data_IF_349039900155
#
_entry.id   IF_349039900155
#
_cell.length_a   1.000
_cell.length_b   1.000
_cell.length_c   1.000
_cell.angle_alpha   90.00
_cell.angle_beta   90.00
_cell.angle_gamma   90.00
#
_symmetry.space_group_name_H-M   'P 1'
#
loop_
_entity.id
_entity.type
_entity.pdbx_description
1 polymer ?
#
# COMPACT_ATOMS: atom_id res chain seq x y z
N UNK A 1 55.43 -19.48 -5.32
CA UNK A 1 54.01 -20.20 -6.68
C UNK A 1 53.65 -20.83 -5.46
N UNK A 2 52.64 -21.03 -4.06
CA UNK A 2 52.37 -22.02 -3.33
C UNK A 2 50.59 -21.52 -3.20
N UNK A 3 50.21 -20.26 -4.06
CA UNK A 3 48.78 -19.94 -4.34
C UNK A 3 47.73 -20.51 -4.78
N UNK A 4 47.93 -20.91 -6.18
CA UNK A 4 47.23 -21.44 -6.88
C UNK A 4 45.94 -22.83 -6.39
N UNK A 5 46.14 -22.77 -5.11
CA UNK A 5 44.48 -23.58 -4.73
C UNK A 5 44.07 -23.02 -3.18
N UNK A 6 44.96 -21.95 -2.81
CA UNK A 6 44.43 -21.48 -1.77
C UNK A 6 43.76 -20.03 -1.77
N UNK A 7 42.84 -19.86 -2.20
CA UNK A 7 41.95 -18.83 -2.61
C UNK A 7 41.50 -17.84 -1.20
N UNK A 8 41.32 -18.08 -0.26
CA UNK A 8 41.63 -17.83 0.95
C UNK A 8 42.82 -16.61 1.98
N UNK A 9 43.84 -16.82 0.75
CA UNK A 9 44.94 -16.10 0.67
C UNK A 9 44.79 -14.37 -0.02
N UNK A 10 43.89 -14.42 -0.80
CA UNK A 10 44.13 -13.00 -1.32
C UNK A 10 42.66 -12.73 -0.54
N UNK A 11 42.31 -12.76 0.27
CA UNK A 11 41.26 -11.87 1.46
C UNK A 11 42.19 -11.13 2.62
N UNK A 12 42.61 -9.61 2.09
CA UNK A 12 42.56 -8.61 2.49
C UNK A 12 42.58 -9.39 4.13
N UNK A 13 43.66 -8.23 5.26
CA UNK A 13 43.63 -8.26 6.70
C UNK A 13 42.34 -7.06 6.54
N UNK A 14 42.01 -7.64 7.61
CA UNK A 14 40.83 -6.74 8.37
C UNK A 14 40.81 -5.30 8.76
N UNK A 15 42.22 -5.04 9.42
CA UNK A 15 42.79 -3.87 9.09
C UNK A 15 43.20 -2.90 8.29
N UNK A 16 42.87 -3.38 6.74
CA UNK A 16 43.14 -2.78 5.66
C UNK A 16 41.78 -2.01 5.22
N UNK A 17 42.30 -0.52 5.63
CA UNK A 17 40.93 0.40 5.14
C UNK A 17 40.56 0.89 4.12
N UNK A 18 41.77 0.56 2.46
CA UNK A 18 41.61 0.59 1.66
C UNK A 18 40.99 -0.73 0.81
N UNK A 19 41.21 -1.86 1.35
CA UNK A 19 40.73 -2.96 1.32
C UNK A 19 39.93 -3.47 1.54
N UNK A 20 38.53 -3.76 1.43
CA UNK A 20 37.25 -4.44 2.65
C UNK A 20 36.67 -5.53 1.60
N UNK A 21 37.38 -6.90 1.31
CA UNK A 21 36.49 -7.69 0.44
C UNK A 21 35.33 -7.73 0.24
N UNK A 22 34.27 -7.55 -0.22
CA UNK A 22 33.04 -7.49 -0.29
C UNK A 22 32.31 -8.00 -1.40
N UNK A 23 32.61 -8.02 -2.74
CA UNK A 23 32.79 -8.46 -4.41
C UNK A 23 33.51 -8.85 -4.59
N UNK A 24 33.51 -10.44 -5.39
CA UNK A 24 34.38 -10.68 -6.02
C UNK A 24 33.99 -11.21 -6.84
N UNK A 25 33.82 -10.52 -8.08
CA UNK A 25 33.64 -11.19 -9.40
C UNK A 25 34.02 -11.22 -10.86
N UNK A 26 34.19 -12.47 -11.25
CA UNK A 26 35.04 -13.05 -12.14
C UNK A 26 33.99 -13.53 -13.38
N UNK A 27 34.67 -12.37 -14.58
CA UNK A 27 34.45 -12.32 -15.58
C UNK A 27 35.23 -13.22 -16.65
N UNK A 28 34.58 -13.98 -17.27
CA UNK A 28 34.81 -14.92 -18.41
C UNK A 28 35.06 -14.35 -19.75
N UNK A 29 35.94 -14.86 -20.82
CA UNK A 29 36.11 -14.13 -22.33
C UNK A 29 34.80 -13.92 -22.82
N UNK A 30 33.54 -14.42 -22.79
CA UNK A 30 32.25 -14.08 -23.52
C UNK A 30 31.38 -13.18 -22.48
N UNK A 31 32.36 -12.23 -21.70
CA UNK A 31 31.65 -11.45 -20.85
C UNK A 31 30.49 -11.41 -19.84
N UNK A 32 30.13 -12.88 -19.83
CA UNK A 32 29.87 -13.48 -18.78
C UNK A 32 30.66 -13.21 -17.84
N UNK A 33 29.77 -13.47 -16.08
CA UNK A 33 30.00 -12.69 -15.50
C UNK A 33 29.49 -13.48 -13.82
N UNK A 34 30.37 -14.11 -13.28
CA UNK A 34 29.44 -14.32 -11.88
C UNK A 34 30.05 -14.07 -10.64
N UNK A 35 29.72 -13.96 -9.40
CA UNK A 35 29.69 -13.60 -7.94
C UNK A 35 30.29 -14.60 -7.55
N UNK A 36 31.72 -14.83 -7.45
CA UNK A 36 32.72 -15.60 -6.56
C UNK A 36 32.98 -15.68 -5.31
N UNK A 37 32.42 -14.56 -4.87
CA UNK A 37 33.15 -14.17 -3.16
C UNK A 37 33.32 -14.98 -2.38
N UNK A 38 32.59 -16.14 -1.98
CA UNK A 38 32.41 -17.18 -1.24
C UNK A 38 33.65 -18.36 -1.42
N UNK A 39 33.79 -18.26 -2.69
CA UNK A 39 35.54 -18.96 -2.43
C UNK A 39 36.81 -17.78 -1.90
N UNK A 40 36.39 -16.91 -1.77
CA UNK A 40 37.73 -16.00 -1.23
C UNK A 40 37.40 -15.68 0.12
N UNK A 41 36.56 -15.06 0.59
CA UNK A 41 35.93 -14.88 2.00
C UNK A 41 36.54 -16.23 3.24
N UNK A 42 37.14 -15.96 3.95
CA UNK A 42 37.71 -16.70 4.64
C UNK A 42 36.05 -17.12 5.96
N UNK A 43 35.47 -15.46 5.96
CA UNK A 43 33.85 -15.87 6.78
C UNK A 43 33.03 -15.26 5.87
N UNK A 44 32.02 -16.07 5.20
CA UNK A 44 31.42 -15.15 4.01
C UNK A 44 30.03 -14.81 4.75
N UNK A 45 29.41 -15.83 5.07
CA UNK A 45 28.26 -15.47 6.27
C UNK A 45 28.25 -14.15 7.20
N UNK A 46 29.12 -14.65 8.43
CA UNK A 46 29.52 -13.99 9.43
C UNK A 46 29.59 -12.14 9.08
N UNK A 47 30.77 -12.12 8.77
CA UNK A 47 31.46 -10.75 7.93
C UNK A 47 31.03 -10.15 6.64
N UNK A 48 31.60 -10.63 5.53
CA UNK A 48 31.82 -10.82 4.48
C UNK A 48 29.86 -9.95 3.64
N UNK A 49 28.89 -10.86 3.93
CA UNK A 49 27.77 -10.88 3.75
C UNK A 49 27.35 -9.29 4.34
N UNK A 50 27.56 -9.03 5.59
CA UNK A 50 27.25 -7.62 6.50
C UNK A 50 27.76 -6.32 5.52
N UNK A 51 28.70 -6.68 5.16
CA UNK A 51 29.18 -5.18 4.37
C UNK A 51 28.68 -5.44 2.60
N UNK A 52 27.65 -5.95 2.20
CA UNK A 52 27.00 -6.04 0.88
C UNK A 52 25.55 -5.46 0.89
N UNK A 53 24.98 -4.93 -0.19
CA UNK A 53 23.83 -4.29 -1.20
C UNK A 53 23.08 -5.22 -0.11
N UNK A 54 23.19 -6.32 -0.32
CA UNK A 54 21.98 -7.30 -0.15
C UNK A 54 21.06 -6.88 1.63
N UNK A 55 22.34 -6.85 2.25
CA UNK A 55 21.52 -6.08 3.90
C UNK A 55 21.37 -4.93 4.21
N UNK A 56 21.74 -4.22 3.42
CA UNK A 56 22.04 -2.75 3.50
C UNK A 56 20.87 -2.03 3.02
N UNK A 57 19.75 -2.80 2.28
CA UNK A 57 18.54 -2.17 1.99
C UNK A 57 17.39 -3.23 1.66
N UNK A 58 16.66 -2.93 1.82
CA UNK A 58 15.38 -3.95 1.73
C UNK A 58 15.19 -4.41 0.93
N UNK A 59 15.25 -3.69 -0.44
CA UNK A 59 15.10 -4.78 -2.31
C UNK A 59 16.74 -5.06 -2.13
N UNK A 60 17.71 -5.16 -1.46
CA UNK A 60 18.71 -5.09 -1.54
C UNK A 60 19.66 -5.99 -2.34
N UNK A 61 18.68 -6.97 -1.85
CA UNK A 61 19.42 -8.58 -2.62
C UNK A 61 18.23 -8.84 -3.85
N UNK A 62 17.34 -8.33 -4.51
CA UNK A 62 16.24 -7.61 -5.48
C UNK A 62 17.26 -7.35 -6.17
N UNK A 63 17.71 -6.17 -5.92
CA UNK A 63 18.47 -5.40 -7.07
C UNK A 63 19.84 -6.19 -7.42
N UNK A 64 20.54 -6.63 -6.53
CA UNK A 64 21.90 -7.21 -6.72
C UNK A 64 21.75 -8.63 -7.61
N UNK A 65 20.29 -9.43 -7.64
CA UNK A 65 20.05 -10.19 -8.23
C UNK A 65 19.70 -9.61 -9.96
N UNK A 66 19.19 -8.64 -9.72
CA UNK A 66 18.80 -7.84 -11.62
C UNK A 66 20.03 -7.90 -11.93
N UNK A 67 21.18 -6.85 -11.23
CA UNK A 67 22.70 -6.02 -12.00
C UNK A 67 23.13 -7.74 -12.40
N UNK A 68 23.16 -8.96 -11.42
CA UNK A 68 24.05 -10.20 -12.25
C UNK A 68 23.32 -11.06 -13.16
N UNK A 69 21.90 -10.90 -13.40
CA UNK A 69 21.53 -11.33 -14.17
C UNK A 69 21.74 -10.75 -15.64
N UNK A 70 22.39 -9.08 -15.39
CA UNK A 70 22.49 -8.76 -16.65
C UNK A 70 23.99 -10.06 -17.59
N UNK A 71 24.68 -10.44 -16.49
CA UNK A 71 26.11 -10.93 -17.10
C UNK A 71 25.73 -12.38 -17.32
N UNK A 72 24.74 -13.20 -16.69
CA UNK A 72 24.22 -14.45 -17.00
C UNK A 72 24.47 -14.82 -17.75
N UNK A 73 24.83 -16.18 -18.74
CA UNK A 73 24.88 -17.14 -19.69
C UNK A 73 23.21 -16.93 -19.88
N UNK A 74 23.22 -17.39 -21.08
CA UNK A 74 21.46 -17.13 -21.14
C UNK A 74 21.42 -18.87 -21.12
N UNK A 75 22.14 -20.33 -21.44
CA UNK A 75 22.20 -21.32 -20.97
C UNK A 75 23.50 -21.71 -20.22
N UNK A 76 23.09 -22.14 -18.50
CA UNK A 76 23.97 -22.31 -17.79
C UNK A 76 24.80 -23.84 -18.52
N UNK A 77 25.90 -23.37 -18.32
CA UNK A 77 26.72 -24.80 -18.78
C UNK A 77 27.12 -25.83 -17.13
N UNK A 78 27.49 -27.17 -17.89
CA UNK A 78 27.86 -27.66 -16.84
C UNK A 78 28.95 -27.52 -16.23
N UNK A 79 30.24 -26.39 -16.01
CA UNK A 79 31.18 -26.20 -15.61
C UNK A 79 30.32 -24.77 -14.73
N UNK A 80 29.16 -24.41 -15.09
CA UNK A 80 28.70 -23.48 -13.96
C UNK A 80 27.79 -23.86 -12.81
N UNK A 81 27.29 -25.09 -13.11
CA UNK A 81 26.40 -26.14 -11.85
C UNK A 81 27.60 -27.09 -11.44
N UNK A 82 28.60 -27.15 -11.49
CA UNK A 82 30.01 -27.51 -11.09
C UNK A 82 30.02 -26.15 -10.13
N UNK A 83 30.60 -25.53 -10.66
CA UNK A 83 31.17 -23.99 -9.42
C UNK A 83 29.66 -23.51 -8.81
N UNK A 84 28.84 -23.60 -9.06
CA UNK A 84 27.50 -22.88 -8.12
C UNK A 84 27.28 -24.04 -6.68
N UNK A 85 27.85 -25.42 -7.61
CA UNK A 85 27.68 -26.55 -6.05
C UNK A 85 28.77 -26.24 -5.32
N UNK A 86 30.21 -25.69 -5.85
CA UNK A 86 31.71 -25.53 -4.84
C UNK A 86 31.26 -24.28 -4.72
N UNK A 87 30.47 -23.45 -4.77
CA UNK A 87 30.41 -22.33 -4.09
C UNK A 87 29.16 -22.42 -3.21
N UNK A 88 28.33 -23.25 -3.27
CA UNK A 88 27.30 -23.53 -2.39
C UNK A 88 28.03 -24.40 -1.03
N UNK A 89 28.64 -25.67 -1.46
CA UNK A 89 29.09 -26.05 -0.63
C UNK A 89 30.57 -25.50 0.09
N UNK A 90 30.94 -24.14 -0.42
CA UNK A 90 31.91 -23.33 0.38
C UNK A 90 31.12 -22.98 1.40
N UNK A 91 30.36 -22.11 1.17
CA UNK A 91 29.00 -21.83 2.40
C UNK A 91 28.67 -22.37 3.33
N UNK A 92 28.63 -23.70 3.09
CA UNK A 92 27.79 -25.00 3.66
C UNK A 92 28.56 -25.45 4.69
N UNK A 93 30.18 -25.08 4.66
CA UNK A 93 30.96 -25.67 5.28
C UNK A 93 31.77 -24.33 5.78
N UNK A 94 31.48 -23.58 5.71
CA UNK A 94 31.80 -22.72 7.13
C UNK A 94 31.69 -22.60 8.27
N UNK A 95 32.57 -22.88 9.22
CA UNK A 95 32.73 -23.30 10.43
C UNK A 95 31.51 -22.00 11.31
N UNK A 96 30.72 -22.54 12.30
CA UNK A 96 30.13 -21.86 13.17
C UNK A 96 31.25 -20.61 14.02
N UNK A 97 30.35 -19.28 13.73
CA UNK A 97 31.28 -18.23 14.38
C UNK A 97 31.46 -18.71 15.75
N UNK A 98 32.77 -17.75 16.42
CA UNK A 98 33.18 -18.20 17.62
C UNK A 98 33.27 -16.77 18.55
N UNK A 99 32.56 -15.50 17.47
CA UNK A 99 32.33 -14.19 18.57
C UNK A 99 30.96 -13.98 18.21
N UNK A 100 30.34 -13.78 19.85
CA UNK A 100 28.81 -13.24 19.56
C UNK A 100 28.35 -12.34 18.35
N UNK A 101 29.30 -11.57 18.36
CA UNK A 101 28.95 -10.25 17.04
C UNK A 101 28.72 -10.41 15.71
N UNK A 102 29.36 -11.49 15.42
CA UNK A 102 29.14 -12.81 14.16
C UNK A 102 27.87 -13.22 14.04
N UNK A 103 27.70 -13.85 15.37
CA UNK A 103 25.86 -14.49 14.69
C UNK A 103 24.78 -13.32 14.59
N UNK A 104 24.88 -12.01 14.91
CA UNK A 104 23.80 -11.05 14.28
C UNK A 104 23.28 -11.36 13.08
N UNK A 105 21.88 -11.24 13.18
CA UNK A 105 21.30 -11.54 11.53
C UNK A 105 22.23 -12.54 10.94
N UNK A 106 22.75 -13.58 11.31
CA UNK A 106 23.69 -14.59 10.31
C UNK A 106 22.43 -15.73 9.96
N UNK A 107 22.38 -16.13 8.91
CA UNK A 107 21.75 -16.93 7.90
C UNK A 107 21.34 -18.19 8.79
N UNK A 108 22.26 -19.12 9.05
CA UNK A 108 22.60 -20.34 9.49
C UNK A 108 21.82 -20.55 11.22
N UNK A 109 22.48 -19.38 11.90
CA UNK A 109 22.73 -19.49 13.74
C UNK A 109 22.06 -18.44 14.15
N UNK A 110 21.30 -18.73 15.18
CA UNK A 110 20.84 -17.30 16.16
C UNK A 110 20.90 -17.59 17.69
N UNK A 111 21.32 -16.89 17.92
CA UNK A 111 21.86 -16.64 19.62
C UNK A 111 20.16 -15.97 20.24
N UNK A 112 19.70 -16.44 21.60
CA UNK A 112 18.68 -15.84 21.95
C UNK A 112 18.73 -14.55 22.40
N UNK A 113 19.90 -14.04 23.07
CA UNK A 113 19.84 -12.64 22.94
C UNK A 113 20.03 -11.96 21.76
N UNK A 114 19.95 -12.43 20.63
CA UNK A 114 19.50 -11.46 19.21
C UNK A 114 18.09 -12.06 18.46
N UNK A 115 17.49 -12.42 18.94
CA UNK A 115 16.19 -12.63 18.70
C UNK A 115 15.65 -11.76 18.52
N UNK A 116 14.63 -11.03 17.61
CA UNK A 116 13.79 -9.96 17.25
C UNK A 116 13.03 -10.17 18.86
N UNK A 117 11.96 -9.02 18.78
CA UNK A 117 10.59 -8.74 19.60
C UNK A 117 9.47 -9.61 19.55
N UNK A 118 9.54 -10.14 18.27
CA UNK A 118 8.54 -10.56 17.44
C UNK A 118 9.12 -12.31 17.25
N UNK A 119 10.50 -12.56 17.26
CA UNK A 119 10.97 -14.42 17.06
C UNK A 119 11.15 -14.76 18.38
N UNK A 120 10.60 -16.31 18.39
CA UNK A 120 10.59 -17.41 19.01
C UNK A 120 10.85 -18.69 18.74
N UNK A 121 11.96 -19.29 19.31
CA UNK A 121 12.74 -20.57 19.21
C UNK A 121 11.34 -21.60 19.19
N UNK A 122 11.00 -22.59 18.52
CA UNK A 122 10.47 -23.67 18.34
C UNK A 122 10.13 -24.33 19.86
N UNK A 123 9.30 -24.53 20.29
CA UNK A 123 9.24 -25.67 21.47
C UNK A 123 10.20 -27.19 21.29
N UNK A 124 10.87 -27.14 22.12
CA UNK A 124 11.90 -28.05 22.08
C UNK A 124 13.24 -28.16 21.16
N UNK A 125 13.41 -26.61 21.06
CA UNK A 125 14.54 -26.54 20.00
C UNK A 125 15.86 -27.15 20.18
N UNK A 126 16.50 -27.98 19.75
CA UNK A 126 18.13 -28.43 20.70
C UNK A 126 19.05 -27.51 19.93
N UNK A 127 20.14 -26.68 21.04
CA UNK A 127 20.91 -26.04 21.21
C UNK A 127 22.11 -27.11 19.76
N UNK A 128 22.59 -26.07 18.81
CA UNK A 128 23.59 -26.51 17.94
C UNK A 128 25.20 -26.35 18.07
N UNK A 129 25.56 -26.19 19.41
CA UNK A 129 26.85 -25.42 19.74
C UNK A 129 26.46 -24.24 21.04
N UNK A 130 27.60 -23.81 21.72
CA UNK A 130 27.80 -22.70 22.57
C UNK A 130 28.71 -22.05 22.13
N UNK A 131 28.86 -20.53 22.52
CA UNK A 131 29.70 -19.41 22.29
C UNK A 131 29.76 -18.86 23.88
N UNK A 132 31.03 -18.61 23.83
CA UNK A 132 31.50 -17.86 25.10
C UNK A 132 31.67 -15.98 24.55
N UNK A 133 30.47 -15.43 25.49
CA UNK A 133 31.10 -13.48 25.09
C UNK A 133 31.83 -13.09 25.29
N UNK A 134 32.71 -13.78 26.31
CA UNK A 134 34.31 -13.27 26.99
C UNK A 134 34.89 -13.98 28.05
N UNK A 135 36.05 -13.87 28.17
CA UNK A 135 36.71 -14.86 29.06
C UNK A 135 35.87 -15.50 30.21
N UNK A 136 34.97 -14.25 30.87
CA UNK A 136 34.31 -14.44 31.87
C UNK A 136 32.96 -14.59 31.87
N UNK A 137 32.55 -14.64 30.40
CA UNK A 137 30.81 -15.17 30.32
C UNK A 137 30.24 -16.12 30.50
N UNK A 138 29.11 -16.14 30.78
CA UNK A 138 28.10 -17.73 30.46
C UNK A 138 28.29 -18.71 29.29
N UNK A 139 28.22 -19.33 28.73
CA UNK A 139 27.97 -20.29 27.58
C UNK A 139 26.97 -19.79 27.37
N UNK A 140 26.87 -19.27 26.06
CA UNK A 140 25.51 -18.79 25.62
C UNK A 140 25.07 -20.19 24.47
N UNK A 141 23.98 -20.68 24.64
CA UNK A 141 23.29 -21.51 23.95
C UNK A 141 22.95 -21.15 22.50
N UNK A 142 23.41 -21.51 20.72
CA UNK A 142 23.46 -21.33 19.87
C UNK A 142 22.36 -22.01 18.84
N UNK A 143 21.09 -21.74 18.42
CA UNK A 143 20.43 -22.48 17.17
C UNK A 143 20.53 -22.26 16.12
N UNK A 144 19.82 -23.30 15.73
CA UNK A 144 19.58 -23.39 13.77
C UNK A 144 18.90 -22.16 13.75
N UNK A 145 18.66 -20.96 12.76
CA UNK A 145 18.26 -19.73 12.14
C UNK A 145 16.68 -20.39 11.80
N UNK A 146 16.83 -22.16 11.41
CA UNK A 146 15.88 -22.48 11.05
C UNK A 146 14.64 -23.05 11.90
N UNK A 147 15.26 -23.07 13.56
CA UNK A 147 14.34 -23.17 14.53
C UNK A 147 13.85 -21.94 15.25
N UNK A 148 14.18 -20.80 14.37
CA UNK A 148 13.40 -19.57 14.73
C UNK A 148 12.14 -19.27 13.85
N UNK A 149 11.15 -19.19 14.37
CA UNK A 149 9.53 -18.83 14.12
C UNK A 149 9.35 -17.29 14.18
N UNK A 150 8.41 -16.66 13.19
CA UNK A 150 7.96 -15.38 13.46
C UNK A 150 6.37 -16.06 14.49
N UNK A 151 6.58 -15.37 15.79
CA UNK A 151 5.19 -15.24 16.44
C UNK A 151 4.33 -13.35 16.53
N UNK A 152 3.01 -13.82 16.05
CA UNK A 152 2.15 -12.42 16.27
C UNK A 152 1.14 -12.31 17.38
N UNK A 153 0.86 -11.45 17.60
CA UNK A 153 -0.23 -11.50 18.44
C UNK A 153 -1.78 -11.95 17.57
N UNK A 154 -2.57 -12.65 18.35
CA UNK A 154 -3.87 -12.98 17.69
C UNK A 154 -4.43 -12.13 16.81
N UNK A 155 -4.57 -10.70 17.13
CA UNK A 155 -5.11 -9.84 15.86
C UNK A 155 -4.17 -9.81 14.92
N UNK A 156 -3.14 -9.49 15.28
CA UNK A 156 -2.60 -9.54 13.78
C UNK A 156 -1.93 -10.76 13.01
N UNK A 157 -2.25 -12.28 13.54
CA UNK A 157 -2.35 -13.27 12.67
C UNK A 157 -4.49 -13.03 11.83
N UNK A 158 -5.11 -12.44 12.69
CA UNK A 158 -6.64 -12.63 12.01
C UNK A 158 -6.59 -11.77 10.76
N UNK A 159 -5.58 -10.61 10.77
CA UNK A 159 -5.10 -9.56 9.99
C UNK A 159 -4.75 -10.33 8.97
N UNK A 160 -4.08 -11.63 8.53
CA UNK A 160 -3.35 -12.39 7.69
C UNK A 160 -4.57 -13.83 7.49
N UNK A 161 -5.69 -13.30 8.09
CA UNK A 161 -6.81 -14.91 7.85
C UNK A 161 -6.75 -15.71 8.70
N UNK A 162 -5.87 -15.46 9.96
CA UNK A 162 -5.73 -16.99 10.83
C UNK A 162 -6.20 -16.43 12.30
N UNK A 163 -6.47 -17.52 13.08
CA UNK A 163 -7.33 -17.42 14.15
C UNK A 163 -6.21 -18.78 15.00
N UNK A 164 -6.13 -18.38 16.40
CA UNK A 164 -5.56 -18.87 17.46
C UNK A 164 -6.47 -20.15 17.93
N UNK A 165 -5.41 -21.20 17.88
CA UNK A 165 -6.81 -23.07 17.72
C UNK A 165 -6.88 -22.36 18.98
N UNK A 166 -8.28 -23.05 19.27
CA UNK A 166 -8.62 -23.31 20.92
C UNK A 166 -7.58 -23.69 22.11
N UNK A 167 -7.59 -23.01 23.39
CA UNK A 167 -6.81 -23.60 24.34
C UNK A 167 -4.98 -23.92 24.30
N UNK A 168 -4.74 -23.02 23.36
CA UNK A 168 -3.62 -22.76 22.77
C UNK A 168 -2.42 -21.95 23.81
N UNK A 169 -1.03 -22.42 24.41
CA UNK A 169 -0.34 -21.37 25.16
C UNK A 169 0.60 -20.73 24.39
N UNK A 170 0.10 -19.20 24.42
CA UNK A 170 1.27 -18.07 24.26
C UNK A 170 3.01 -18.83 24.13
N UNK A 171 3.60 -18.51 22.66
CA UNK A 171 4.95 -19.01 22.49
C UNK A 171 6.00 -18.03 23.54
N UNK A 172 5.63 -16.83 23.70
CA UNK A 172 5.61 -15.78 24.18
C UNK A 172 5.26 -15.05 24.81
N UNK A 173 5.01 -13.89 26.15
CA UNK A 173 4.68 -12.73 26.03
C UNK A 173 5.64 -11.97 26.28
N UNK A 174 5.14 -10.29 25.47
CA UNK A 174 5.63 -9.02 25.16
C UNK A 174 5.17 -8.26 26.47
N UNK A 175 6.11 -7.41 26.23
CA UNK A 175 5.74 -6.52 27.99
C UNK A 175 4.92 -5.52 27.53
N UNK A 176 4.17 -4.75 28.12
CA UNK A 176 3.45 -3.65 28.00
C UNK A 176 3.95 -2.77 26.97
N UNK A 177 3.61 -1.70 25.96
CA UNK A 177 4.29 -0.87 25.71
C UNK A 177 3.53 0.27 26.55
N UNK A 178 4.95 1.00 27.35
CA UNK A 178 4.72 2.09 28.02
C UNK A 178 4.29 3.30 27.19
N UNK A 179 2.71 3.28 26.80
CA UNK A 179 2.09 4.73 26.77
C UNK A 179 2.41 5.78 27.25
N UNK A 180 3.24 6.82 27.15
CA UNK A 180 2.82 7.98 27.78
C UNK A 180 1.71 8.78 28.23
N UNK A 181 1.09 7.91 28.99
CA UNK A 181 -0.80 8.62 29.24
C UNK A 181 -0.53 10.11 29.25
N UNK A 182 -1.26 10.64 28.45
CA UNK A 182 -1.44 11.97 28.00
C UNK A 182 -2.82 12.86 27.37
N UNK A 183 -3.96 10.99 27.37
CA UNK A 183 -5.14 11.75 26.90
C UNK A 183 -5.64 10.53 27.61
N UNK A 184 -7.47 11.11 28.42
CA UNK A 184 -8.21 10.86 28.35
C UNK A 184 -9.13 9.76 27.85
N UNK A 185 -9.19 10.11 26.30
CA UNK A 185 -9.97 8.79 25.44
C UNK A 185 -9.13 7.77 25.34
N UNK A 186 -8.05 7.38 25.80
CA UNK A 186 -7.39 5.69 25.86
C UNK A 186 -7.74 5.22 26.82
N UNK A 187 -8.53 5.94 28.11
CA UNK A 187 -9.03 5.04 29.50
C UNK A 187 -10.40 3.82 28.84
N UNK A 188 -11.16 4.43 27.59
CA UNK A 188 -12.06 3.20 27.81
C UNK A 188 -12.50 2.40 26.99
N UNK A 189 -11.19 2.09 25.94
CA UNK A 189 -11.24 1.04 25.27
C UNK A 189 -9.80 -0.08 26.29
N UNK A 190 -9.39 0.00 26.87
CA UNK A 190 -8.62 -0.69 27.41
C UNK A 190 -8.73 -1.20 28.93
N UNK A 191 -9.81 -1.26 29.50
CA UNK A 191 -10.27 -1.40 30.56
C UNK A 191 -10.99 -2.63 30.63
N UNK A 192 -11.32 -3.65 29.53
CA UNK A 192 -11.81 -4.63 29.37
C UNK A 192 -10.92 -5.54 29.55
N UNK A 193 -9.67 -5.57 28.82
CA UNK A 193 -8.84 -6.80 29.00
C UNK A 193 -7.56 -6.78 30.77
N UNK A 194 -8.30 -6.29 31.42
CA UNK A 194 -7.13 -5.65 32.50
C UNK A 194 -6.99 -7.19 33.76
N UNK A 195 -7.36 -8.20 33.16
CA UNK A 195 -6.83 -9.16 34.21
C UNK A 195 -5.35 -9.81 33.39
N UNK A 196 -4.45 -9.40 34.01
CA UNK A 196 -3.37 -9.85 33.99
C UNK A 196 -1.71 -8.76 33.69
N UNK A 197 -1.01 -8.86 34.65
CA UNK A 197 0.36 -8.12 34.28
C UNK A 197 1.54 -8.58 33.02
N UNK A 198 0.71 -9.58 32.24
CA UNK A 198 1.22 -10.71 31.58
C UNK A 198 1.84 -9.94 30.40
N UNK A 199 1.30 -8.90 30.33
CA UNK A 199 1.81 -8.23 28.63
C UNK A 199 1.18 -9.25 27.89
N UNK A 200 1.60 -8.68 26.00
CA UNK A 200 0.43 -8.92 25.02
C UNK A 200 1.19 -10.26 24.49
N UNK A 201 0.21 -11.30 24.40
CA UNK A 201 0.43 -13.02 24.23
C UNK A 201 0.76 -13.20 22.25
N UNK A 202 1.98 -13.31 21.96
CA UNK A 202 2.46 -13.70 20.65
C UNK A 202 2.19 -15.34 20.61
N UNK A 203 2.01 -15.25 19.44
CA UNK A 203 1.64 -17.30 18.64
C UNK A 203 2.51 -17.02 17.54
N UNK A 204 2.84 -18.38 17.60
CA UNK A 204 3.36 -18.62 16.23
C UNK A 204 2.15 -19.44 15.46
N UNK A 205 2.60 -19.34 14.15
CA UNK A 205 2.07 -20.34 12.69
C UNK A 205 1.29 -21.52 12.63
N UNK A 206 1.73 -22.42 13.68
CA UNK A 206 2.08 -23.87 13.87
C UNK A 206 0.41 -24.00 14.80
N UNK A 207 0.25 -22.81 15.83
CA UNK A 207 -0.51 -22.65 17.07
C UNK A 207 -1.65 -21.84 16.34
N UNK A 208 -2.06 -21.61 14.98
CA UNK A 208 -3.31 -21.01 14.62
C UNK A 208 -3.55 -21.85 13.30
N UNK A 209 -5.14 -22.00 12.51
CA UNK A 209 -5.70 -22.14 12.11
C UNK A 209 -5.88 -21.36 11.04
N UNK A 210 -6.59 -21.49 9.95
CA UNK A 210 -6.97 -20.82 8.75
C UNK A 210 -8.78 -20.16 9.20
N UNK A 211 -8.89 -19.36 9.57
CA UNK A 211 -9.87 -18.31 9.74
C UNK A 211 -11.03 -18.47 8.34
N UNK A 212 -11.91 -18.96 9.23
CA UNK A 212 -13.29 -19.60 8.14
C UNK A 212 -14.55 -18.63 8.07
N UNK A 213 -14.58 -17.57 8.12
CA UNK A 213 -16.02 -16.86 8.38
C UNK A 213 -17.09 -17.20 8.08
N UNK A 214 -18.64 -17.22 9.00
CA UNK A 214 -19.73 -17.79 8.80
C UNK A 214 -19.96 -17.41 6.91
N UNK A 215 -20.64 -18.86 6.62
CA UNK A 215 -21.31 -18.39 5.20
C UNK A 215 -22.55 -17.42 4.93
N UNK A 216 -22.68 -17.38 3.58
CA UNK A 216 -23.33 -16.21 3.16
C UNK A 216 -24.70 -17.46 3.12
N UNK A 217 -25.94 -16.57 3.67
CA UNK A 217 -27.11 -17.62 3.69
C UNK A 217 -28.09 -16.76 3.44
N UNK A 218 -28.85 -17.47 2.53
CA UNK A 218 -30.42 -16.85 1.74
C UNK A 218 -29.89 -14.82 1.27
N UNK A 219 -28.91 -15.13 0.63
CA UNK A 219 -28.43 -13.88 0.03
C UNK A 219 -27.94 -12.61 1.18
N UNK A 220 -27.80 -13.13 2.10
CA UNK A 220 -27.54 -12.22 3.32
C UNK A 220 -25.81 -12.34 3.56
N UNK A 221 -25.57 -11.34 4.10
CA UNK A 221 -23.93 -11.23 4.39
C UNK A 221 -23.91 -11.14 6.01
N UNK A 222 -22.85 -11.97 6.42
CA UNK A 222 -22.67 -11.93 8.01
C UNK A 222 -21.86 -10.29 8.00
N UNK A 223 -22.39 -9.54 9.12
CA UNK A 223 -21.92 -8.35 9.76
C UNK A 223 -21.49 -8.38 10.78
N UNK A 224 -20.46 -7.70 11.10
CA UNK A 224 -19.81 -7.21 12.52
C UNK A 224 -20.50 -6.16 13.07
N UNK A 225 -20.56 -5.84 14.31
CA UNK A 225 -21.29 -4.90 15.25
C UNK A 225 -21.52 -4.27 14.63
N UNK A 226 -20.43 -3.03 13.81
CA UNK A 226 -20.70 -2.51 13.38
C UNK A 226 -20.71 -2.27 12.04
N UNK A 227 -21.81 -3.13 11.71
CA UNK A 227 -22.62 -3.49 10.12
C UNK A 227 -21.41 -3.64 8.77
N UNK A 228 -20.21 -3.88 9.08
CA UNK A 228 -19.21 -3.98 8.21
C UNK A 228 -18.67 -5.71 7.91
N UNK A 229 -17.95 -6.31 7.13
CA UNK A 229 -17.14 -7.27 7.08
C UNK A 229 -16.01 -7.06 6.96
N UNK A 230 -15.01 -7.97 7.75
CA UNK A 230 -13.41 -7.89 7.98
C UNK A 230 -12.82 -8.91 7.03
N UNK A 231 -12.23 -7.94 5.69
CA UNK A 231 -12.21 -8.86 4.44
C UNK A 231 -10.27 -8.45 4.34
N UNK A 232 -9.18 -8.73 5.51
CA UNK A 232 -7.73 -8.33 5.20
C UNK A 232 -7.09 -9.25 3.80
N UNK A 233 -7.68 -10.52 4.14
CA UNK A 233 -6.93 -11.41 2.93
C UNK A 233 -8.32 -12.11 2.31
N UNK A 234 -7.79 -12.59 0.95
CA UNK A 234 -8.92 -12.88 -0.31
C UNK A 234 -9.74 -14.49 1.16
N UNK A 235 -8.82 -15.38 1.72
CA UNK A 235 -9.58 -16.37 2.37
C UNK A 235 -10.66 -16.04 3.39
N UNK A 236 -10.19 -14.98 4.07
CA UNK A 236 -11.45 -13.92 4.90
C UNK A 236 -13.18 -13.64 4.35
N UNK A 237 -13.13 -14.53 2.92
CA UNK A 237 -14.07 -13.70 2.19
C UNK A 237 -15.53 -15.00 2.37
N UNK A 238 -16.45 -14.69 2.73
CA UNK A 238 -17.64 -15.91 3.13
C UNK A 238 -17.74 -16.91 2.76
N UNK A 239 -17.48 -18.39 2.30
CA UNK A 239 -18.75 -19.20 1.38
C UNK A 239 -19.64 -18.78 1.07
N UNK A 240 -19.76 -18.60 -0.67
CA UNK A 240 -21.25 -18.35 -1.27
C UNK A 240 -21.14 -16.46 -1.10
N UNK A 241 -19.85 -16.07 -0.89
CA UNK A 241 -19.67 -14.43 -1.39
C UNK A 241 -18.70 -13.99 -1.96
N UNK A 242 -18.65 -12.73 -2.73
CA UNK A 242 -17.61 -12.02 -3.68
C UNK A 242 -17.59 -10.85 -2.98
N UNK A 243 -16.14 -10.38 -2.73
CA UNK A 243 -15.88 -8.87 -2.84
C UNK A 243 -15.67 -8.33 -3.89
N UNK A 244 -16.54 -7.03 -4.26
CA UNK A 244 -16.48 -6.11 -5.34
C UNK A 244 -15.48 -5.30 -5.12
N UNK A 245 -14.52 -4.95 -5.00
CA UNK A 245 -13.59 -3.46 -4.61
C UNK A 245 -13.48 -2.24 -5.54
N UNK A 246 -14.63 -1.97 -5.72
CA UNK A 246 -15.11 -1.16 -6.60
C UNK A 246 -15.96 0.18 -5.39
N UNK A 247 -15.77 1.40 -5.73
CA UNK A 247 -16.48 2.45 -5.09
C UNK A 247 -17.97 2.79 -5.37
N UNK A 248 -18.38 2.59 -6.24
CA UNK A 248 -19.50 2.27 -6.99
C UNK A 248 -20.82 1.17 -6.81
N UNK A 249 -19.68 0.39 -5.75
CA UNK A 249 -20.65 -0.97 -5.49
C UNK A 249 -21.86 -1.50 -5.00
N UNK A 250 -21.28 -0.07 -3.60
CA UNK A 250 -22.44 -0.17 -2.63
C UNK A 250 -23.69 0.50 -3.12
N UNK A 251 -23.42 1.38 -3.48
CA UNK A 251 -24.54 2.33 -4.58
C UNK A 251 -25.24 1.15 -5.26
N UNK A 252 -24.42 0.78 -6.12
CA UNK A 252 -25.24 -0.46 -7.04
C UNK A 252 -25.99 -1.46 -6.28
N UNK A 253 -25.57 -2.06 -5.22
CA UNK A 253 -26.39 -3.30 -4.05
C UNK A 253 -27.49 -2.45 -3.40
N UNK A 254 -26.92 -0.80 -3.44
CA UNK A 254 -28.26 -0.38 -3.22
C UNK A 254 -29.25 -0.20 -3.47
N UNK A 255 -29.26 0.09 -4.92
CA UNK A 255 -30.31 0.63 -6.24
C UNK A 255 -31.11 -0.40 -6.65
N UNK A 256 -30.30 -2.06 -6.20
CA UNK A 256 -31.20 -3.46 -6.58
C UNK A 256 -31.73 -3.83 -5.74
N UNK A 257 -31.28 -3.17 -4.20
CA UNK A 257 -32.11 -3.99 -3.37
C UNK A 257 -31.36 -5.20 -2.75
N UNK A 258 -30.27 -5.31 -3.21
CA UNK A 258 -29.48 -6.51 -2.90
C UNK A 258 -28.35 -6.27 -1.24
N UNK A 259 -28.99 -7.17 -0.21
CA UNK A 259 -28.06 -7.04 1.23
C UNK A 259 -26.92 -7.03 0.68
N UNK A 260 -25.80 -5.97 1.37
CA UNK A 260 -24.06 -6.09 0.97
C UNK A 260 -23.55 -5.50 2.64
N UNK A 261 -22.45 -5.69 2.38
CA UNK A 261 -21.61 -5.89 4.02
C UNK A 261 -20.23 -4.80 3.19
N UNK A 262 -20.54 -3.64 3.95
CA UNK A 262 -19.11 -2.91 3.47
C UNK A 262 -17.30 -3.48 3.76
N UNK A 263 -16.89 -3.68 2.97
CA UNK A 263 -15.74 -4.76 3.32
C UNK A 263 -14.81 -3.82 3.64
N UNK A 264 -14.19 -3.71 5.02
CA UNK A 264 -13.11 -3.58 5.48
C UNK A 264 -11.77 -4.29 5.18
N UNK A 265 -11.12 -3.52 4.26
CA UNK A 265 -9.73 -4.26 3.96
C UNK A 265 -8.39 -3.30 4.33
N UNK A 266 -8.32 -2.47 5.58
CA UNK A 266 -7.30 -2.58 6.22
C UNK A 266 -7.23 -1.05 7.14
N UNK A 267 -6.43 -0.33 7.74
CA UNK A 267 -6.63 1.19 8.50
C UNK A 267 -4.92 1.67 7.36
N UNK A 268 -5.46 2.93 7.52
CA UNK A 268 -4.57 4.19 7.21
C UNK A 268 -4.60 4.88 8.66
N UNK A 269 -3.37 4.92 8.66
CA UNK A 269 -2.63 5.82 9.88
C UNK A 269 -2.56 7.30 9.55
N UNK A 270 -2.60 8.41 9.59
CA UNK A 270 -2.92 9.74 9.49
C UNK A 270 -2.50 10.07 10.80
N UNK A 271 -0.62 10.11 10.82
CA UNK A 271 -0.31 10.36 12.24
C UNK A 271 -0.45 9.44 13.86
N UNK A 272 -1.60 9.63 14.38
CA UNK A 272 -1.45 8.73 15.91
C UNK A 272 -3.09 8.54 15.56
N UNK A 273 -4.34 8.74 14.81
CA UNK A 273 -5.11 8.40 14.27
C UNK A 273 -5.39 7.08 13.17
N UNK A 274 -5.42 6.21 13.08
CA UNK A 274 -6.35 4.67 12.54
C UNK A 274 -7.17 5.61 11.97
N UNK A 275 -7.94 5.10 10.55
CA UNK A 275 -8.96 5.28 9.75
C UNK A 275 -9.30 4.30 9.59
N UNK A 276 -10.72 3.29 9.75
CA UNK A 276 -10.73 1.78 8.77
C UNK A 276 -11.00 2.35 7.17
N UNK A 277 -10.40 1.53 6.53
CA UNK A 277 -10.47 1.52 5.09
C UNK A 277 -11.15 0.70 4.72
N UNK A 278 -12.83 1.14 4.02
CA UNK A 278 -13.82 0.32 3.75
C UNK A 278 -13.17 0.22 1.99
N UNK A 279 -13.28 -0.88 1.54
CA UNK A 279 -12.95 -0.57 -0.17
C UNK A 279 -13.80 -1.94 -0.27
N UNK A 280 -14.97 -1.21 -1.32
CA UNK A 280 -15.72 -2.06 -1.87
C UNK A 280 -17.10 -2.60 -0.63
N UNK A 281 -17.61 -3.71 -1.39
CA UNK A 281 -18.69 -4.32 -0.56
C UNK A 281 -18.59 -6.25 -0.96
N UNK A 282 -18.89 -6.84 0.52
CA UNK A 282 -19.21 -8.17 -0.06
C UNK A 282 -20.69 -8.04 -0.19
N UNK A 283 -20.75 -8.86 -1.44
CA UNK A 283 -22.68 -9.45 -1.56
C UNK A 283 -22.72 -11.00 -1.79
N UNK A 284 -23.43 -11.39 -2.05
CA UNK A 284 -23.42 -12.83 -2.30
C UNK A 284 -23.05 -13.44 -3.72
N UNK A 285 -22.57 -14.58 -3.94
CA UNK A 285 -21.94 -14.65 -5.11
C UNK A 285 -23.05 -14.33 -6.76
N UNK A 286 -24.12 -15.47 -6.23
CA UNK A 286 -25.34 -14.89 -6.72
C UNK A 286 -25.58 -13.81 -8.05
N UNK A 287 -25.77 -12.69 -6.73
CA UNK A 287 -25.85 -11.06 -7.43
C UNK A 287 -24.63 -10.69 -7.84
N UNK A 288 -23.17 -11.16 -8.35
CA UNK A 288 -22.08 -10.67 -8.78
C UNK A 288 -22.65 -9.89 -10.11
N UNK A 289 -23.07 -10.56 -11.11
CA UNK A 289 -23.02 -9.66 -12.45
C UNK A 289 -24.07 -9.10 -12.47
N UNK A 290 -25.24 -8.72 -11.82
CA UNK A 290 -25.82 -8.11 -11.33
C UNK A 290 -25.16 -6.68 -11.07
N UNK A 291 -24.55 -6.45 -10.02
CA UNK A 291 -23.90 -5.30 -9.43
C UNK A 291 -22.66 -5.18 -10.36
N UNK A 292 -22.44 -5.81 -11.00
CA UNK A 292 -21.23 -5.66 -11.88
C UNK A 292 -21.64 -4.89 -12.92
N UNK A 293 -23.15 -5.44 -13.69
CA UNK A 293 -23.81 -4.53 -14.44
C UNK A 293 -23.90 -3.20 -14.24
N UNK A 294 -24.58 -2.99 -13.33
CA UNK A 294 -25.20 -1.94 -12.65
C UNK A 294 -24.01 -0.66 -11.90
N UNK A 295 -22.68 -1.18 -11.50
CA UNK A 295 -21.46 -0.52 -11.77
C UNK A 295 -21.21 0.15 -13.07
N UNK A 296 -20.76 -0.78 -14.57
CA UNK A 296 -20.29 -0.30 -15.29
C UNK A 296 -21.77 0.52 -16.11
N UNK A 297 -22.60 0.79 -15.56
CA UNK A 297 -23.59 1.41 -16.21
C UNK A 297 -23.48 3.15 -15.36
N UNK A 298 -23.11 2.76 -14.44
CA UNK A 298 -23.25 4.53 -13.41
C UNK A 298 -21.49 4.83 -13.59
N UNK A 299 -20.79 3.90 -14.46
CA UNK A 299 -19.57 4.72 -14.77
C UNK A 299 -19.64 5.51 -16.60
N UNK A 300 -20.46 4.46 -17.26
CA UNK A 300 -20.89 5.01 -18.12
C UNK A 300 -21.69 6.07 -18.18
N UNK A 301 -22.55 6.17 -17.46
CA UNK A 301 -23.40 7.44 -16.93
C UNK A 301 -22.88 9.00 -16.34
N UNK A 302 -21.88 8.72 -16.06
CA UNK A 302 -20.58 9.94 -15.45
C UNK A 302 -19.85 10.14 -16.33
N UNK A 303 -19.30 8.98 -17.14
CA UNK A 303 -18.72 9.21 -18.80
C UNK A 303 -19.27 10.21 -19.06
N UNK A 304 -20.52 10.23 -19.88
CA UNK A 304 -21.94 10.74 -20.45
C UNK A 304 -21.86 12.58 -19.94
N UNK A 305 -21.88 12.17 -18.70
CA UNK A 305 -22.25 13.26 -18.08
C UNK A 305 -20.99 14.14 -18.22
N UNK A 306 -19.74 14.01 -17.94
CA UNK A 306 -18.69 14.87 -17.76
C UNK A 306 -17.91 14.88 -19.68
N UNK A 307 -18.60 14.39 -20.70
CA UNK A 307 -18.43 14.39 -21.76
C UNK A 307 -19.53 15.37 -22.19
N UNK A 308 -21.08 15.40 -21.84
CA UNK A 308 -21.51 16.89 -21.75
C UNK A 308 -21.52 17.85 -21.41
N UNK A 309 -20.34 17.87 -20.45
CA UNK A 309 -19.96 19.30 -19.70
C UNK A 309 -18.50 19.60 -20.21
N UNK A 310 -17.82 19.00 -20.73
CA UNK A 310 -16.81 19.18 -22.35
C UNK A 310 -17.43 19.69 -23.08
N UNK A 311 -18.37 19.16 -23.94
CA UNK A 311 -18.72 19.94 -24.80
C UNK A 311 -19.64 20.94 -24.24
N UNK A 312 -20.39 21.18 -23.52
CA UNK A 312 -21.14 22.63 -23.05
C UNK A 312 -19.86 23.71 -23.15
N UNK A 313 -18.85 23.54 -22.48
CA UNK A 313 -17.92 24.13 -22.15
C UNK A 313 -17.17 24.80 -23.52
N UNK A 314 -17.03 23.42 -24.71
CA UNK A 314 -16.62 23.87 -26.58
C UNK A 314 -17.77 24.77 -26.47
N UNK A 315 -18.85 24.59 -26.81
CA UNK A 315 -19.66 24.93 -27.27
C UNK A 315 -20.02 26.87 -26.49
N UNK A 316 -19.58 27.15 -25.42
CA UNK A 316 -19.41 28.17 -25.23
C UNK A 316 -18.68 29.18 -25.24
N UNK A 317 -17.51 28.50 -25.54
CA UNK A 317 -16.48 28.82 -26.25
C UNK A 317 -16.47 29.36 -27.53
N UNK A 318 -16.94 28.20 -28.76
CA UNK A 318 -17.36 28.24 -29.93
C UNK A 318 -18.67 29.97 -30.21
N UNK A 319 -19.34 29.91 -29.61
CA UNK A 319 -20.54 30.71 -29.30
C UNK A 319 -19.39 31.99 -29.31
N UNK A 320 -18.36 32.49 -28.11
CA UNK A 320 -17.90 33.33 -27.85
C UNK A 320 -17.25 33.91 -28.81
N UNK A 321 -16.25 32.81 -29.57
CA UNK A 321 -15.27 32.85 -30.50
C UNK A 321 -16.81 33.58 -31.75
N UNK A 322 -17.20 32.89 -32.73
CA UNK A 322 -18.33 33.66 -33.31
C UNK A 322 -18.78 34.60 -33.38
N UNK A 323 -19.28 35.28 -31.98
CA UNK A 323 -19.91 36.84 -32.09
C UNK A 323 -18.34 37.50 -31.32
N UNK A 324 -17.50 37.19 -31.35
CA UNK A 324 -16.14 38.22 -31.44
C UNK A 324 -16.16 38.11 -33.28
N UNK A 325 -16.18 37.28 -33.72
CA UNK A 325 -15.76 37.42 -35.64
C UNK A 325 -16.94 38.24 -36.26
N UNK A 326 -17.80 37.99 -35.83
CA UNK A 326 -19.43 38.88 -35.91
C UNK A 326 -19.18 40.11 -35.78
N UNK A 327 -18.84 40.62 -34.64
CA UNK A 327 -18.55 41.77 -34.04
C UNK A 327 -17.33 42.58 -35.18
N UNK A 328 -16.19 41.81 -34.77
CA UNK A 328 -15.35 42.21 -35.76
C UNK A 328 -15.74 42.64 -37.20
N UNK A 329 -16.37 41.71 -37.67
CA UNK A 329 -16.92 41.72 -39.49
C UNK A 329 -17.46 42.98 -39.39
N UNK A 330 -18.50 43.57 -38.83
CA UNK A 330 -19.64 44.53 -38.62
C UNK A 330 -18.50 46.03 -38.20
N UNK A 331 -17.86 45.49 -37.10
CA UNK A 331 -16.57 46.55 -36.80
C UNK A 331 -15.86 47.32 -38.26
N UNK A 332 -15.36 46.01 -38.80
CA UNK A 332 -14.41 46.12 -40.41
C UNK A 332 -15.49 46.46 -41.46
N UNK A 333 -16.30 46.58 -41.39
CA UNK A 333 -17.65 46.43 -42.95
C UNK A 333 -17.62 48.32 -43.24
N UNK A 334 -16.60 48.47 -44.31
CA UNK A 334 -16.58 49.62 -44.68
C UNK A 334 -15.09 50.56 -44.78
N UNK A 335 -14.27 49.45 -44.34
CA UNK A 335 -12.52 49.81 -43.73
C UNK A 335 -12.13 49.10 -44.57
N UNK A 336 -11.00 49.90 -45.45
CA UNK A 336 -10.13 49.56 -45.95
C UNK A 336 -9.19 48.37 -45.77
N UNK A 337 -8.59 47.18 -46.65
CA UNK A 337 -7.86 46.18 -46.38
C UNK A 337 -6.68 46.15 -45.88
N UNK A 338 -6.05 47.38 -46.55
CA UNK A 338 -4.61 47.99 -45.51
C UNK A 338 -5.00 48.30 -44.03
N UNK A 339 -5.88 48.96 -43.87
CA UNK A 339 -5.97 49.73 -42.18
C UNK A 339 -6.53 48.54 -41.36
N UNK A 340 -6.94 47.67 -41.96
CA UNK A 340 -7.59 46.59 -40.87
C UNK A 340 -6.16 45.11 -40.34
N UNK A 341 -5.24 45.44 -41.65
CA UNK A 341 -4.06 44.85 -41.81
C UNK A 341 -3.07 45.14 -40.39
N UNK A 342 -2.89 46.44 -40.58
CA UNK A 342 -2.19 47.28 -39.92
C UNK A 342 -2.74 47.09 -38.14
N UNK A 343 -4.33 47.53 -37.83
CA UNK A 343 -4.47 46.83 -36.55
C UNK A 343 -4.68 45.81 -36.37
N UNK A 344 -4.28 44.78 -36.64
CA UNK A 344 -4.31 43.59 -36.55
C UNK A 344 -3.05 43.12 -36.22
N UNK A 345 -2.08 43.83 -37.23
CA UNK A 345 -0.57 43.37 -36.59
C UNK A 345 -0.34 44.57 -35.18
N UNK A 346 -0.88 45.80 -34.91
CA UNK A 346 -0.61 46.40 -33.55
C UNK A 346 -1.39 45.74 -32.43
N UNK A 347 -2.78 44.81 -32.48
CA UNK A 347 -3.25 43.94 -31.42
C UNK A 347 -2.45 42.91 -31.35
N UNK A 348 -1.81 42.45 -32.54
CA UNK A 348 -0.53 40.80 -31.91
C UNK A 348 -0.01 41.26 -31.12
N UNK A 349 1.07 42.32 -31.53
CA UNK A 349 2.18 43.16 -30.73
C UNK A 349 1.95 43.13 -29.57
N UNK A 350 0.60 43.71 -28.98
CA UNK A 350 0.17 44.23 -27.66
C UNK A 350 -0.20 43.08 -27.29
N UNK A 351 -0.91 42.52 -27.79
CA UNK A 351 -1.14 40.92 -26.68
C UNK A 351 0.23 39.80 -26.44
N UNK A 352 1.41 40.11 -27.19
CA UNK A 352 2.41 39.73 -27.10
C UNK A 352 3.04 40.20 -25.81
N UNK A 353 2.71 41.57 -25.47
CA UNK A 353 3.33 42.48 -24.69
C UNK A 353 2.88 42.08 -23.09
N UNK A 354 1.59 41.69 -23.56
CA UNK A 354 0.77 41.89 -22.27
C UNK A 354 0.63 40.14 -21.88
N UNK A 355 1.26 39.08 -22.49
CA UNK A 355 1.80 37.91 -21.78
C UNK A 355 0.17 37.04 -21.68
N UNK A 356 -0.57 36.72 -22.41
CA UNK A 356 -1.75 35.95 -22.40
C UNK A 356 -2.03 35.46 -20.67
N UNK A 357 -2.50 36.41 -20.26
CA UNK A 357 -3.32 36.20 -18.89
C UNK A 357 -4.94 35.72 -19.45
N UNK A 358 -5.19 34.73 -18.88
CA UNK A 358 -6.52 34.22 -19.27
C UNK A 358 -7.85 35.14 -18.26
N UNK A 359 -8.07 35.98 -18.97
CA UNK A 359 -9.09 36.86 -18.63
C UNK A 359 -10.11 36.27 -18.07
N UNK A 360 -10.55 35.55 -17.13
CA UNK A 360 -11.69 35.00 -16.91
C UNK A 360 -12.95 36.56 -16.30
N UNK A 361 -13.16 37.02 -17.68
CA UNK A 361 -14.02 38.20 -17.59
C UNK A 361 -15.21 38.40 -17.42
N UNK A 362 -16.15 38.66 -16.33
CA UNK A 362 -17.17 38.88 -16.10
C UNK A 362 -18.14 38.61 -17.06
N UNK A 363 -19.47 37.67 -16.75
CA UNK A 363 -20.89 37.25 -17.46
C UNK A 363 -21.21 38.68 -18.37
N UNK A 364 -21.12 38.89 -19.64
CA UNK A 364 -21.93 39.30 -20.17
C UNK A 364 -23.25 38.83 -20.36
N UNK A 365 -23.91 39.17 -19.40
CA UNK A 365 -25.70 38.45 -19.75
C UNK A 365 -26.67 39.92 -20.47
N UNK A 366 -25.94 39.10 -22.00
CA UNK A 366 -27.43 39.65 -22.78
C UNK A 366 -28.77 39.38 -22.53
N UNK A 367 -29.66 40.14 -22.02
CA UNK A 367 -30.91 39.76 -22.14
C UNK A 367 -31.28 39.88 -23.57
N UNK A 368 -31.27 38.97 -23.80
CA UNK A 368 -32.53 39.35 -25.32
C UNK A 368 -33.65 39.36 -25.18
N UNK A 369 -33.96 40.81 -25.21
CA UNK A 369 -35.66 40.90 -25.18
C UNK A 369 -36.15 39.53 -26.42
N UNK A 370 -37.13 38.82 -25.92
CA UNK A 370 -37.61 38.13 -26.95
C UNK A 370 -39.12 38.24 -26.59
N UNK A 371 -39.26 39.79 -26.92
CA UNK A 371 -40.72 39.83 -27.14
C UNK A 371 -41.61 40.22 -28.13
N UNK A 372 -42.53 38.73 -28.79
CA UNK A 372 -43.70 39.04 -29.03
C UNK A 372 -43.53 37.47 -29.91
N UNK A 373 -44.55 36.19 -29.53
CA UNK A 373 -45.57 35.46 -30.19
C UNK A 373 -46.06 34.79 -28.67
N UNK A 374 -47.17 35.84 -28.16
CA UNK A 374 -48.58 35.18 -27.62
C UNK A 374 -48.87 33.88 -27.68
N UNK A 375 -49.70 33.35 -26.55
CA UNK A 375 -50.92 33.18 -26.38
C UNK A 375 -51.31 32.14 -25.03
N UNK A 376 -51.91 32.88 -24.52
CA UNK A 376 -53.29 32.62 -23.22
C UNK A 376 -52.77 31.57 -22.48
N UNK A 377 -52.99 31.89 -21.03
CA UNK A 377 -54.75 31.78 -20.57
C UNK A 377 -54.40 30.63 -19.24
N UNK A 378 -55.07 30.81 -18.10
CA UNK A 378 -55.24 31.94 -17.17
C UNK A 378 -55.86 30.86 -15.80
N UNK A 379 -56.26 31.62 -14.91
CA UNK A 379 -56.89 31.12 -13.46
C UNK A 379 -56.65 30.47 -12.82
N UNK A 380 -56.35 30.79 -10.99
CA UNK A 380 -56.70 31.74 -10.31
C UNK A 380 -56.52 32.40 -8.83
N UNK A 381 -56.04 33.09 -8.56
CA UNK A 381 -56.01 33.61 -6.80
C UNK A 381 -57.23 33.31 -6.36
N UNK A 382 -57.71 32.56 -5.11
CA UNK A 382 -58.95 33.28 -4.36
C UNK A 382 -58.04 33.37 -3.04
N UNK A 383 -57.79 34.31 -2.30
CA UNK A 383 -57.56 34.31 -0.90
C UNK A 383 -59.09 34.82 -0.65
N UNK A 384 -59.99 34.18 0.67
CA UNK A 384 -60.50 35.34 1.60
C UNK A 384 -60.07 34.33 3.17
N UNK A 385 -59.83 35.61 3.91
CA UNK A 385 -60.00 35.24 5.38
C UNK A 385 -60.96 34.75 6.04
N UNK A 386 -60.78 34.15 7.18
CA UNK A 386 -61.07 34.50 8.86
C UNK A 386 -61.23 33.56 9.77
N UNK A 387 -60.79 34.02 10.78
CA UNK A 387 -60.86 33.63 12.30
C UNK A 387 -60.35 32.52 13.06
N UNK A 388 -59.39 32.49 14.02
CA UNK A 388 -59.69 32.62 15.14
C UNK A 388 -58.30 32.60 16.11
N UNK A 389 -58.21 33.57 17.22
CA UNK A 389 -58.02 33.97 18.65
C UNK A 389 -56.94 32.90 19.05
N UNK A 390 -55.94 33.52 19.71
CA UNK A 390 -54.94 32.76 20.81
C UNK A 390 -53.74 33.16 20.57
N UNK A 391 -53.05 34.07 21.26
CA UNK A 391 -53.38 34.61 22.35
C UNK A 391 -51.73 34.54 23.46
N UNK A 392 -50.80 35.57 23.39
CA UNK A 392 -49.94 35.19 24.62
C UNK A 392 -48.51 35.13 23.99
N UNK A 393 -47.10 35.40 24.06
CA UNK A 393 -47.04 36.92 25.01
C UNK A 393 -45.80 36.26 25.85
N UNK A 394 -44.64 36.22 25.72
CA UNK A 394 -43.43 36.86 26.44
C UNK A 394 -42.16 36.86 25.95
N UNK A 395 -41.33 37.94 26.22
CA UNK A 395 -39.86 37.76 26.42
C UNK A 395 -38.95 37.40 27.27
N UNK A 396 -38.12 36.80 27.26
CA UNK A 396 -36.38 37.67 27.46
C UNK A 396 -36.26 37.36 28.90
N UNK A 397 -35.60 35.73 29.28
CA UNK A 397 -33.84 36.08 29.86
C UNK A 397 -32.78 35.33 28.94
#
# INVERSE_FOLDING_TARGET
MNSFWKPKIFEPPITDKENSLSYVIAFDADGTAKDVTRRYAKAYTAKTRRLRIENALEDGKGWWNKVMKMYRPKTPSDLDQIEDNELAGVEAREPMPRNVQDFKDHPVYALERHLRRHEVLVPGAVPSGTVAAGTRAPLEKVFRRKDVRMARSAEKWFRLGREVKPMEIPAKWLPKRVQNKRSRFDEQEQNEDADGDAGTPIYTMDQTELYEPAPVRHGRVPKNKFGNIEVYVPSMIPKGGVHIADEYARRAAYVLGIDCAPALTGFEFKGRQGTAVLKGVVIAKEFEEAVRASIQGMLDLEQEVEEEKRRYVALKLWRRFLMGLRIRERIWSGVGEDERQQADREAELEAEAKGAESDETDEFDMVVDDEDDGGGGGFLVGDDDDDAEGGGGFLVE
#
